data_IF_074612138355
#
_entry.id   IF_074612138355
#
_cell.length_a   1.000
_cell.length_b   1.000
_cell.length_c   1.000
_cell.angle_alpha   90.00
_cell.angle_beta   90.00
_cell.angle_gamma   90.00
#
_symmetry.space_group_name_H-M   'P 1'
#
loop_
_entity.id
_entity.type
_entity.pdbx_description
1 polymer ?
#
# COMPACT_ATOMS: atom_id res chain seq x y z
N UNK A 1 17.12 2.61 -13.06
CA UNK A 1 17.83 3.54 -13.72
C UNK A 1 18.32 4.87 -12.45
N UNK A 2 19.51 5.29 -12.66
CA UNK A 2 20.26 6.30 -11.52
C UNK A 2 19.36 7.48 -11.98
N UNK A 3 19.33 8.13 -10.39
CA UNK A 3 18.92 9.67 -10.06
C UNK A 3 19.09 10.59 -11.65
N UNK A 4 18.17 11.45 -11.91
CA UNK A 4 18.90 12.26 -13.01
C UNK A 4 19.39 13.29 -12.01
N UNK A 5 20.64 13.79 -13.41
CA UNK A 5 21.31 14.78 -12.91
C UNK A 5 21.02 16.15 -12.70
N UNK A 6 21.01 16.90 -12.63
CA UNK A 6 20.89 18.57 -12.24
C UNK A 6 21.68 19.40 -12.70
N UNK A 7 21.21 20.47 -13.30
CA UNK A 7 21.97 21.02 -13.60
C UNK A 7 23.16 21.47 -13.00
N UNK A 8 24.56 22.06 -13.05
CA UNK A 8 25.70 22.38 -11.99
C UNK A 8 25.55 23.97 -10.94
N UNK A 9 24.31 24.71 -12.35
CA UNK A 9 24.30 25.99 -11.70
C UNK A 9 22.42 25.55 -11.33
N UNK A 10 22.04 24.83 -11.34
CA UNK A 10 20.37 24.52 -10.03
C UNK A 10 20.57 24.17 -9.09
N UNK A 11 20.36 24.95 -7.72
CA UNK A 11 19.98 24.98 -6.44
C UNK A 11 18.81 24.04 -6.26
N UNK A 12 18.69 22.84 -5.88
CA UNK A 12 17.94 22.32 -5.59
C UNK A 12 17.03 22.92 -3.87
N UNK A 13 15.93 23.03 -3.85
CA UNK A 13 15.31 23.39 -2.37
C UNK A 13 15.58 21.83 -1.89
N UNK A 14 16.36 22.04 -0.60
CA UNK A 14 15.89 21.15 0.21
C UNK A 14 14.79 20.81 1.45
N UNK A 15 14.06 21.68 1.68
CA UNK A 15 12.85 21.79 2.07
C UNK A 15 11.65 22.35 1.78
N UNK A 16 10.55 22.54 1.64
CA UNK A 16 9.73 22.68 1.32
C UNK A 16 8.39 22.99 2.17
N UNK A 17 7.79 23.54 2.69
CA UNK A 17 6.52 23.69 3.29
C UNK A 17 6.41 22.63 4.28
N UNK A 18 7.15 22.16 4.99
CA UNK A 18 6.96 20.74 5.73
C UNK A 18 7.80 19.09 5.27
N UNK A 19 8.00 19.59 3.42
CA UNK A 19 8.60 18.43 2.83
C UNK A 19 10.33 18.47 2.94
N UNK A 20 10.80 17.60 3.48
CA UNK A 20 12.37 17.55 3.36
C UNK A 20 13.23 16.57 1.77
N UNK A 21 13.88 16.83 1.59
CA UNK A 21 14.93 16.83 0.45
C UNK A 21 15.47 15.28 1.01
N UNK A 22 14.97 13.72 0.16
CA UNK A 22 15.86 12.70 0.84
C UNK A 22 17.31 12.42 -0.15
N UNK A 23 18.35 12.69 0.12
CA UNK A 23 19.76 13.02 -0.13
C UNK A 23 19.86 11.53 -0.67
N UNK A 24 19.61 10.81 0.28
CA UNK A 24 19.75 8.70 0.35
C UNK A 24 19.36 8.15 -0.47
N UNK A 25 17.62 8.65 -0.77
CA UNK A 25 16.65 8.00 -1.55
C UNK A 25 17.70 7.33 -2.91
N UNK A 26 17.30 6.17 -3.21
CA UNK A 26 18.12 5.69 -3.95
C UNK A 26 17.03 5.19 -5.40
N UNK A 27 15.71 5.85 -5.47
CA UNK A 27 15.04 5.95 -6.69
C UNK A 27 15.40 6.86 -8.03
N UNK A 28 14.77 6.16 -8.81
CA UNK A 28 15.62 7.16 -10.26
C UNK A 28 14.82 8.75 -10.00
N UNK A 29 14.39 8.74 -9.55
CA UNK A 29 14.34 10.40 -8.98
C UNK A 29 14.52 11.30 -7.86
N UNK A 30 14.07 13.09 -7.86
CA UNK A 30 14.02 13.35 -6.42
C UNK A 30 13.22 13.07 -5.91
N UNK A 31 13.24 12.94 -4.59
CA UNK A 31 12.12 12.61 -3.75
C UNK A 31 12.08 13.65 -2.30
N UNK A 32 10.90 14.12 -1.74
CA UNK A 32 10.57 15.04 -0.81
C UNK A 32 9.62 14.10 0.07
N UNK A 33 10.27 13.91 1.63
CA UNK A 33 9.58 12.53 2.05
C UNK A 33 9.06 13.83 3.96
N UNK A 34 8.27 14.07 3.88
CA UNK A 34 7.57 14.21 5.35
C UNK A 34 8.03 13.48 6.31
N UNK A 35 9.14 14.41 7.69
CA UNK A 35 9.14 13.56 8.46
C UNK A 35 8.20 12.94 9.97
N UNK A 36 6.78 13.65 10.00
CA UNK A 36 6.06 13.36 10.28
C UNK A 36 4.79 12.33 9.61
N UNK A 37 4.44 12.49 8.82
CA UNK A 37 3.63 11.68 7.78
C UNK A 37 4.28 10.96 6.88
N UNK A 38 3.77 9.97 6.32
CA UNK A 38 4.15 8.73 5.60
C UNK A 38 3.94 8.83 4.34
N UNK A 39 3.93 9.86 3.92
CA UNK A 39 4.36 10.16 2.57
C UNK A 39 5.11 10.81 1.79
N UNK A 40 5.16 10.60 0.53
CA UNK A 40 6.61 11.85 -0.23
C UNK A 40 5.83 12.61 -1.72
N UNK A 41 6.72 13.08 -1.64
CA UNK A 41 6.34 13.73 -3.65
C UNK A 41 7.30 13.54 -4.24
N UNK A 42 7.91 12.96 -5.38
CA UNK A 42 9.01 12.57 -6.46
C UNK A 42 9.06 12.61 -7.56
N UNK A 43 9.65 12.82 -8.29
CA UNK A 43 9.87 13.79 -9.76
C UNK A 43 11.00 12.58 -10.06
N UNK A 44 10.48 11.74 -11.02
CA UNK A 44 11.18 10.58 -11.86
C UNK A 44 11.20 10.93 -13.27
N UNK A 45 12.74 10.31 -13.58
CA UNK A 45 12.83 10.10 -15.11
C UNK A 45 12.74 8.75 -15.60
N UNK A 46 11.54 8.75 -16.47
CA UNK A 46 11.02 7.78 -17.75
C UNK A 46 11.54 7.73 -18.35
N UNK A 47 11.44 6.59 -19.28
CA UNK A 47 11.58 6.47 -20.83
C UNK A 47 10.75 7.93 -21.57
N UNK A 48 11.23 8.76 -21.75
CA UNK A 48 10.55 9.75 -22.86
C UNK A 48 9.42 10.90 -22.37
N UNK A 49 9.28 10.54 -20.62
CA UNK A 49 8.84 11.49 -19.63
C UNK A 49 9.26 12.16 -18.47
N UNK A 50 9.39 12.75 -17.63
CA UNK A 50 9.24 13.19 -16.66
C UNK A 50 7.82 13.12 -15.92
N UNK A 51 7.88 12.17 -14.67
CA UNK A 51 6.54 12.11 -13.96
C UNK A 51 6.73 12.67 -12.23
N UNK A 52 5.26 13.59 -12.10
CA UNK A 52 5.49 14.33 -11.32
C UNK A 52 4.61 13.35 -10.29
N UNK A 53 4.92 12.68 -8.85
CA UNK A 53 4.19 12.04 -8.24
C UNK A 53 3.85 12.54 -7.06
N UNK A 54 3.01 12.04 -6.26
CA UNK A 54 2.62 12.01 -4.69
C UNK A 54 2.12 10.66 -4.07
N UNK A 55 2.95 10.14 -3.12
CA UNK A 55 3.03 8.47 -3.05
C UNK A 55 2.09 8.56 -1.68
N UNK A 56 1.89 7.58 -1.29
CA UNK A 56 1.49 7.13 0.40
C UNK A 56 2.56 5.85 0.92
N UNK A 57 3.26 6.29 1.20
CA UNK A 57 4.36 5.64 1.78
C UNK A 57 4.29 3.93 2.91
N UNK A 58 2.76 3.71 3.14
CA UNK A 58 2.31 3.13 3.68
C UNK A 58 2.03 1.86 3.11
N UNK A 59 2.19 2.25 1.78
CA UNK A 59 1.25 1.33 0.69
C UNK A 59 2.57 0.74 -0.27
N UNK A 60 2.83 -0.27 -0.51
CA UNK A 60 3.19 -0.86 -2.08
C UNK A 60 2.46 -1.09 -3.15
N UNK A 61 3.29 -1.18 -4.45
CA UNK A 61 2.94 -1.32 -5.66
C UNK A 61 2.50 -0.60 -6.64
N UNK A 62 1.89 -0.05 -8.03
CA UNK A 62 1.99 0.56 -8.77
C UNK A 62 0.99 1.66 -8.58
N UNK A 63 0.03 1.33 -8.02
CA UNK A 63 -1.15 2.19 -7.30
C UNK A 63 -1.15 3.34 -6.30
N UNK A 64 -0.07 3.03 -5.24
CA UNK A 64 0.54 3.66 -4.18
C UNK A 64 0.77 5.49 -3.93
N UNK A 65 0.66 5.95 -5.61
CA UNK A 65 0.99 6.79 -5.58
C UNK A 65 -0.11 7.72 -6.88
N UNK A 66 -0.56 8.92 -6.18
CA UNK A 66 -1.02 9.54 -7.37
C UNK A 66 -0.14 10.56 -8.60
N UNK A 67 -0.38 10.54 -10.03
CA UNK A 67 0.25 11.28 -11.29
C UNK A 67 -0.30 12.56 -10.59
N UNK A 68 0.28 13.65 -10.61
CA UNK A 68 0.27 15.25 -10.28
C UNK A 68 0.93 15.70 -11.39
N UNK A 69 1.64 15.54 -12.46
CA UNK A 69 1.76 15.60 -13.75
C UNK A 69 2.75 14.88 -14.53
N UNK A 70 2.87 14.89 -15.63
CA UNK A 70 3.78 13.95 -16.85
C UNK A 70 3.84 14.72 -18.39
N UNK A 71 5.16 14.98 -17.96
CA UNK A 71 5.74 16.14 -18.77
C UNK A 71 6.32 15.17 -20.23
N UNK A 72 5.80 15.03 -21.10
CA UNK A 72 6.71 14.51 -22.19
C UNK A 72 7.28 14.69 -22.97
N UNK A 73 8.90 14.39 -23.31
CA UNK A 73 10.15 15.14 -24.10
C UNK A 73 10.92 14.00 -24.77
N UNK A 74 11.08 14.84 -26.04
CA UNK A 74 11.92 14.56 -26.75
C UNK A 74 13.38 14.34 -26.11
N UNK A 75 14.25 13.51 -26.82
CA UNK A 75 16.20 13.18 -25.74
C UNK A 75 16.46 15.00 -25.34
N UNK A 76 16.42 15.57 -26.17
CA UNK A 76 17.45 17.27 -26.34
C UNK A 76 16.74 18.04 -25.07
N UNK A 77 15.48 17.90 -24.64
CA UNK A 77 14.96 18.99 -24.10
C UNK A 77 14.41 17.94 -22.67
N UNK A 78 14.74 17.19 -22.11
CA UNK A 78 14.84 16.22 -21.07
C UNK A 78 15.45 17.43 -19.72
N UNK A 79 16.30 17.87 -19.92
CA UNK A 79 17.29 18.39 -18.69
C UNK A 79 16.04 19.72 -18.66
N UNK A 80 15.64 20.08 -19.54
CA UNK A 80 14.64 21.43 -19.31
C UNK A 80 13.29 21.19 -18.57
N UNK A 81 12.85 20.04 -18.87
CA UNK A 81 11.71 19.35 -18.61
C UNK A 81 12.08 18.67 -17.47
N UNK A 82 12.86 18.09 -16.99
CA UNK A 82 13.19 17.76 -15.33
C UNK A 82 13.01 18.80 -14.39
N UNK A 83 13.74 19.96 -14.88
CA UNK A 83 13.00 21.41 -13.97
C UNK A 83 12.11 21.63 -14.24
N UNK A 84 11.23 21.64 -15.00
CA UNK A 84 9.55 22.45 -15.71
C UNK A 84 8.93 20.92 -13.81
N UNK A 85 9.35 19.81 -14.08
CA UNK A 85 8.86 18.71 -12.89
C UNK A 85 9.01 19.02 -11.58
N UNK A 86 10.60 19.69 -11.52
CA UNK A 86 10.84 20.34 -10.61
C UNK A 86 10.01 21.82 -9.72
N UNK A 87 9.57 22.32 -10.55
CA UNK A 87 8.83 23.52 -10.16
C UNK A 87 7.78 23.28 -10.07
N UNK A 88 7.27 22.14 -10.84
CA UNK A 88 5.43 21.51 -10.48
C UNK A 88 5.81 21.15 -9.02
N UNK A 89 6.71 20.21 -8.81
CA UNK A 89 6.74 19.53 -7.76
C UNK A 89 6.59 20.25 -6.25
N UNK A 90 7.27 21.65 -6.43
CA UNK A 90 7.86 22.39 -5.57
C UNK A 90 6.13 23.46 -5.48
N UNK A 91 5.74 23.71 -6.40
CA UNK A 91 4.43 24.84 -6.64
C UNK A 91 3.64 23.98 -6.08
N UNK A 92 3.04 22.50 -6.39
CA UNK A 92 2.14 21.90 -5.91
C UNK A 92 2.75 21.73 -4.17
N UNK A 93 4.02 21.02 -3.39
CA UNK A 93 4.08 21.16 -2.23
C UNK A 93 3.88 22.15 -1.27
N UNK A 94 3.99 23.85 -1.64
CA UNK A 94 3.70 24.95 -1.33
C UNK A 94 2.51 25.12 -1.02
N UNK A 95 1.41 24.36 -1.80
CA UNK A 95 -0.22 24.61 -1.51
C UNK A 95 -0.72 23.18 -0.71
N UNK A 96 0.23 22.24 -0.86
CA UNK A 96 -0.46 21.04 0.11
C UNK A 96 0.22 20.79 1.21
N UNK A 97 -0.05 20.56 2.22
CA UNK A 97 0.24 20.17 3.93
C UNK A 97 0.31 18.89 3.56
N UNK A 98 1.64 18.13 4.02
CA UNK A 98 1.25 16.81 3.94
C UNK A 98 0.75 16.24 5.16
N UNK A 99 0.26 16.91 6.13
CA UNK A 99 -1.02 16.27 7.36
C UNK A 99 -1.99 16.76 6.27
N UNK A 100 -2.54 17.14 5.29
CA UNK A 100 -3.89 17.35 5.18
C UNK A 100 -4.19 16.42 3.18
N UNK A 101 -2.97 15.90 3.15
CA UNK A 101 -3.27 14.73 2.04
C UNK A 101 -3.32 13.56 1.99
N UNK A 102 -4.44 12.97 1.42
CA UNK A 102 -4.54 11.35 1.69
C UNK A 102 -4.83 11.10 0.12
N UNK A 103 -3.93 9.48 0.42
CA UNK A 103 -4.58 8.96 -0.76
C UNK A 103 -5.93 8.75 -1.76
N UNK A 104 -6.73 8.91 -2.31
CA UNK A 104 -8.22 9.30 -2.45
C UNK A 104 -8.46 7.53 -3.00
N UNK A 105 -7.54 6.78 -3.12
CA UNK A 105 -8.08 4.99 -3.83
C UNK A 105 -7.87 4.03 -2.29
N UNK A 106 -6.54 4.86 -1.33
CA UNK A 106 -6.42 3.89 -0.30
C UNK A 106 -7.47 3.89 0.85
N UNK A 107 -7.69 3.00 1.28
CA UNK A 107 -8.50 2.01 2.29
C UNK A 107 -7.98 2.54 3.34
N UNK A 108 -8.21 3.33 4.34
CA UNK A 108 -7.81 3.61 5.86
C UNK A 108 -8.06 2.69 6.87
N UNK A 109 -9.22 1.78 6.31
CA UNK A 109 -9.66 0.59 7.60
C UNK A 109 -8.78 -0.53 6.65
N UNK A 110 -7.58 -0.12 6.24
CA UNK A 110 -6.57 -1.40 6.38
C UNK A 110 -5.52 -1.35 7.60
N UNK A 111 -5.44 -0.21 7.99
CA UNK A 111 -4.04 0.02 8.67
C UNK A 111 -4.74 0.03 10.21
N UNK A 112 -6.11 -0.20 10.61
CA UNK A 112 -6.62 -0.86 11.89
C UNK A 112 -6.41 -2.08 11.76
N UNK A 113 -5.38 -2.75 12.22
CA UNK A 113 -5.37 -4.32 11.87
C UNK A 113 -6.50 -5.22 13.00
N UNK A 114 -6.96 -6.37 12.38
CA UNK A 114 -7.27 -7.28 13.31
C UNK A 114 -6.67 -7.48 14.39
N UNK A 115 -7.63 -7.73 15.70
CA UNK A 115 -7.16 -8.25 16.69
C UNK A 115 -6.50 -9.41 16.71
N UNK A 116 -5.46 -9.33 17.80
CA UNK A 116 -4.00 -10.47 17.32
C UNK A 116 -3.60 -10.70 16.57
N UNK A 117 -3.53 -9.47 15.38
CA UNK A 117 -2.40 -9.39 14.12
C UNK A 117 -1.58 -7.41 13.87
N UNK A 118 -0.51 -7.40 13.62
CA UNK A 118 -0.29 -6.12 12.65
C UNK A 118 -0.18 -6.36 11.19
N UNK A 119 -0.62 -5.08 10.80
CA UNK A 119 0.09 -4.96 9.38
C UNK A 119 0.87 -5.49 9.13
N UNK A 120 1.37 -6.18 8.34
CA UNK A 120 2.44 -6.80 7.51
C UNK A 120 2.82 -5.98 6.20
N UNK A 121 2.01 -6.41 5.17
CA UNK A 121 2.00 -5.25 4.03
C UNK A 121 0.81 -4.83 3.88
N UNK A 122 0.54 -3.70 2.61
CA UNK A 122 -0.97 -3.67 2.08
C UNK A 122 -0.37 -3.62 0.47
N UNK A 123 -0.44 -4.11 0.02
CA UNK A 123 -0.11 -4.15 -1.54
C UNK A 123 -1.34 -3.31 -2.76
N UNK A 124 -1.11 -2.49 -3.12
CA UNK A 124 -2.29 -1.68 -3.67
C UNK A 124 -2.22 -1.36 -5.34
N UNK A 125 -2.91 -2.29 -5.88
CA UNK A 125 -2.32 -2.49 -7.38
C UNK A 125 -3.61 -1.74 -8.42
N UNK A 126 -3.46 -1.70 -9.63
CA UNK A 126 -4.40 -1.16 -10.41
C UNK A 126 -5.68 -2.01 -10.71
N UNK A 127 -5.80 -3.39 -10.43
CA UNK A 127 -6.54 -4.67 -10.69
C UNK A 127 -6.74 -4.88 -9.09
N UNK A 128 -6.43 -5.11 -8.59
CA UNK A 128 -5.98 -5.77 -7.25
C UNK A 128 -5.46 -5.18 -5.67
N UNK A 129 -6.18 -5.13 -4.66
CA UNK A 129 -5.58 -5.03 -3.79
C UNK A 129 -5.51 -6.05 -2.55
N UNK A 130 -4.41 -6.31 -1.92
CA UNK A 130 -3.84 -7.24 -1.28
C UNK A 130 -3.68 -6.82 0.10
N UNK A 131 -3.70 -7.33 1.41
CA UNK A 131 -3.06 -7.33 2.85
C UNK A 131 -2.93 -8.50 3.54
N UNK A 132 -1.83 -7.91 3.79
CA UNK A 132 -1.14 -9.42 5.03
C UNK A 132 -1.44 -8.42 6.42
N UNK A 133 -1.88 -9.10 7.11
CA UNK A 133 -1.95 -9.01 8.53
C UNK A 133 -0.90 -10.54 8.89
N UNK A 134 0.20 -10.08 9.59
CA UNK A 134 1.07 -10.73 10.62
C UNK A 134 0.17 -11.16 11.93
N UNK A 135 0.05 -11.90 12.51
CA UNK A 135 -0.44 -13.02 13.47
C UNK A 135 0.74 -12.47 14.69
N UNK A 136 0.10 -11.62 15.98
CA UNK A 136 0.87 -11.60 17.20
C UNK A 136 1.72 -12.90 17.49
N UNK A 137 2.98 -12.71 17.99
CA UNK A 137 3.97 -13.67 18.13
C UNK A 137 4.45 -14.83 16.87
N UNK A 138 3.84 -14.88 15.84
CA UNK A 138 4.45 -15.09 14.69
C UNK A 138 5.79 -14.00 13.94
N UNK A 139 6.85 -15.03 13.83
CA UNK A 139 8.09 -14.59 13.41
C UNK A 139 8.06 -13.45 11.76
N UNK A 140 8.73 -12.67 11.69
CA UNK A 140 8.66 -11.89 10.84
C UNK A 140 9.29 -12.97 9.59
N UNK A 141 8.59 -12.28 8.25
CA UNK A 141 9.35 -13.05 7.12
C UNK A 141 9.32 -14.55 7.36
N UNK A 142 8.38 -15.69 8.15
CA UNK A 142 8.47 -17.05 8.18
C UNK A 142 7.37 -17.46 7.05
N UNK A 143 8.06 -18.05 5.99
CA UNK A 143 7.13 -18.73 5.24
C UNK A 143 7.14 -20.04 5.73
N UNK A 144 5.55 -20.80 6.06
CA UNK A 144 5.48 -22.50 6.56
C UNK A 144 5.53 -22.84 4.72
N UNK A 145 6.26 -23.86 4.87
CA UNK A 145 5.96 -25.23 3.77
C UNK A 145 5.15 -25.36 3.67
N UNK A 146 3.61 -25.55 3.75
CA UNK A 146 2.16 -26.25 3.37
C UNK A 146 2.25 -27.48 2.59
N UNK A 147 3.16 -27.45 1.61
CA UNK A 147 3.33 -28.71 0.44
C UNK A 147 3.33 -30.01 1.21
N UNK A 148 4.36 -30.08 3.28
CA UNK A 148 4.89 -31.43 3.78
C UNK A 148 3.72 -32.23 3.73
N UNK A 149 2.54 -31.21 4.41
CA UNK A 149 1.55 -31.68 5.94
C UNK A 149 0.50 -30.67 5.35
N UNK A 150 -0.38 -31.62 5.24
CA UNK A 150 -2.02 -31.51 4.70
C UNK A 150 -2.40 -30.56 4.01
N UNK A 151 -1.21 -29.57 3.52
CA UNK A 151 -1.42 -28.49 2.21
C UNK A 151 -2.08 -27.67 3.07
N UNK A 152 -2.50 -26.53 1.97
CA UNK A 152 -3.32 -25.08 2.49
C UNK A 152 -4.53 -25.88 3.66
N UNK A 153 -5.42 -26.68 3.41
CA UNK A 153 -6.17 -27.20 4.46
C UNK A 153 -5.82 -27.55 5.65
N UNK A 154 -4.71 -27.56 6.23
CA UNK A 154 -3.79 -27.91 7.30
C UNK A 154 -4.08 -26.19 8.13
N UNK A 155 -3.81 -24.92 7.57
CA UNK A 155 -4.09 -23.90 8.24
C UNK A 155 -4.85 -23.64 8.82
N UNK A 156 -4.52 -22.90 10.24
CA UNK A 156 -5.90 -22.91 11.32
C UNK A 156 -5.47 -21.68 12.02
N UNK A 157 -6.14 -20.77 12.30
CA UNK A 157 -5.50 -19.31 13.29
C UNK A 157 -4.78 -19.76 13.91
N UNK A 158 -4.02 -21.02 14.55
CA UNK A 158 -3.10 -21.30 15.40
C UNK A 158 -1.77 -21.78 14.81
N UNK A 159 -1.81 -22.02 13.53
CA UNK A 159 -0.24 -22.31 13.17
C UNK A 159 -0.09 -21.41 11.43
N UNK A 160 -1.18 -20.62 11.46
CA UNK A 160 -0.96 -19.81 10.22
C UNK A 160 -0.41 -18.33 10.77
N UNK A 161 0.97 -17.90 9.81
CA UNK A 161 1.34 -16.84 10.49
C UNK A 161 0.80 -15.46 9.80
N UNK A 162 -0.28 -15.84 8.51
CA UNK A 162 -0.66 -14.62 8.25
C UNK A 162 -2.07 -14.77 7.98
N UNK A 163 -2.83 -13.69 8.44
CA UNK A 163 -4.28 -13.18 7.65
C UNK A 163 -4.27 -12.25 6.56
N UNK A 164 -4.61 -13.06 5.27
CA UNK A 164 -4.95 -12.67 3.91
C UNK A 164 -6.05 -12.03 3.74
N UNK A 165 -6.39 -10.78 3.10
CA UNK A 165 -7.70 -9.98 2.43
C UNK A 165 -7.01 -9.42 0.85
N UNK A 166 -7.37 -10.29 0.33
CA UNK A 166 -7.64 -9.81 -1.13
C UNK A 166 -8.66 -9.10 -1.90
N UNK A 167 -8.79 -8.02 -2.42
CA UNK A 167 -9.96 -7.45 -3.26
C UNK A 167 -9.55 -7.68 -4.59
N UNK A 168 -10.38 -8.43 -5.56
CA UNK A 168 -10.44 -8.11 -7.49
C UNK A 168 -10.92 -6.47 -7.50
N UNK A 169 -10.24 -5.38 -7.87
CA UNK A 169 -10.68 -4.14 -7.96
C UNK A 169 -11.87 -4.25 -8.82
N UNK A 170 -12.83 -3.47 -8.71
CA UNK A 170 -13.89 -3.55 -10.15
C UNK A 170 -14.55 -4.78 -10.21
N UNK A 171 -14.41 -5.98 -9.28
CA UNK A 171 -15.04 -7.10 -9.58
C UNK A 171 -15.66 -7.03 -8.70
N UNK A 172 -16.31 -6.42 -7.70
CA UNK A 172 -16.87 -7.10 -6.04
C UNK A 172 -16.97 -8.01 -5.85
N UNK A 173 -15.47 -8.85 -5.83
CA UNK A 173 -15.19 -9.97 -5.31
C UNK A 173 -13.72 -9.42 -4.17
N UNK A 174 -13.82 -10.11 -3.13
CA UNK A 174 -12.97 -10.19 -1.97
C UNK A 174 -12.97 -11.63 -1.32
N UNK A 175 -11.52 -12.03 -0.88
CA UNK A 175 -11.36 -12.96 0.11
C UNK A 175 -10.63 -13.27 1.34
N UNK A 176 -11.02 -13.58 2.35
CA UNK A 176 -10.48 -13.75 3.32
C UNK A 176 -9.92 -14.96 3.36
N UNK A 177 -8.48 -15.05 4.00
CA UNK A 177 -8.35 -16.06 4.13
C UNK A 177 -6.82 -16.55 4.72
N UNK A 178 -6.48 -17.70 5.50
CA UNK A 178 -5.55 -17.44 6.07
C UNK A 178 -3.68 -17.83 5.10
N UNK A 179 -3.22 -17.74 5.23
CA UNK A 179 -1.90 -17.72 4.73
C UNK A 179 -0.84 -17.99 5.23
N UNK A 180 0.59 -19.00 4.21
CA UNK A 180 1.87 -19.22 4.90
C UNK A 180 2.55 -18.23 4.88
N UNK A 181 2.29 -17.83 4.00
CA UNK A 181 3.85 -16.31 3.52
C UNK A 181 3.11 -15.18 3.35
N UNK A 182 4.04 -13.80 3.00
CA UNK A 182 3.55 -12.59 2.31
C UNK A 182 3.84 -12.35 0.83
N UNK A 183 4.13 -13.14 -0.02
CA UNK A 183 4.31 -12.98 -1.37
C UNK A 183 3.55 -13.48 -2.60
N UNK A 184 2.21 -13.21 -2.72
CA UNK A 184 1.39 -13.43 -3.74
C UNK A 184 1.91 -14.08 -5.43
N UNK A 185 3.37 -13.15 -5.59
CA UNK A 185 3.07 -12.74 -6.75
C UNK A 185 5.02 -12.92 -6.84
N UNK A 186 6.06 -13.30 -6.41
CA UNK A 186 7.23 -13.99 -6.17
C UNK A 186 8.06 -14.63 -7.69
N UNK A 187 8.83 -14.87 -7.77
CA UNK A 187 9.30 -15.39 -9.31
C UNK A 187 9.38 -16.92 -8.83
N UNK A 188 7.80 -17.61 -9.83
CA UNK A 188 7.95 -18.94 -9.47
C UNK A 188 6.62 -19.11 -8.67
N UNK A 189 5.72 -18.19 -7.77
CA UNK A 189 4.79 -18.17 -7.92
C UNK A 189 3.11 -18.76 -8.27
N UNK A 190 2.89 -19.76 -8.26
CA UNK A 190 1.13 -20.31 -8.48
C UNK A 190 0.50 -19.58 -7.48
N UNK A 191 -0.80 -18.97 -8.12
CA UNK A 191 -1.43 -18.77 -6.64
C UNK A 191 -1.85 -19.23 -5.41
N UNK A 192 -1.78 -18.44 -4.63
CA UNK A 192 -1.27 -18.80 -2.91
C UNK A 192 -1.99 -19.86 -2.58
N UNK A 193 -1.16 -20.99 -1.75
CA UNK A 193 -1.82 -21.58 -1.24
C UNK A 193 -2.73 -21.36 0.07
N UNK A 194 -3.43 -20.32 -0.17
CA UNK A 194 -4.77 -20.10 1.03
C UNK A 194 -6.14 -20.95 1.68
N UNK A 195 -6.17 -20.61 2.88
CA UNK A 195 -7.27 -21.47 3.27
C UNK A 195 -8.40 -20.37 3.44
N UNK A 196 -9.72 -20.41 2.66
CA UNK A 196 -10.55 -18.94 2.80
C UNK A 196 -10.91 -19.18 4.45
N UNK A 197 -11.61 -17.80 5.22
CA UNK A 197 -11.81 -18.42 6.49
C UNK A 197 -12.95 -17.58 6.64
N UNK A 198 -13.51 -17.10 5.87
CA UNK A 198 -14.83 -16.12 5.31
C UNK A 198 -15.14 -16.25 4.36
N UNK A 199 -16.70 -16.64 3.97
CA UNK A 199 -17.46 -16.43 2.97
C UNK A 199 -18.05 -14.43 3.00
N UNK A 200 -17.27 -14.09 1.85
CA UNK A 200 -17.65 -12.79 1.74
C UNK A 200 -18.66 -12.65 0.69
N UNK A 201 -19.34 -11.12 0.93
CA UNK A 201 -20.49 -11.19 0.34
C UNK A 201 -19.92 -10.65 -1.10
N UNK A 202 -21.30 -11.08 -2.06
CA UNK A 202 -21.14 -10.62 -3.36
C UNK A 202 -21.02 -9.04 -3.32
N UNK A 203 -20.23 -8.38 -4.75
CA UNK A 203 -20.20 -7.37 -4.92
C UNK A 203 -19.73 -6.52 -3.31
N UNK A 204 -18.67 -7.10 -2.93
CA UNK A 204 -17.75 -6.85 -1.32
C UNK A 204 -16.60 -5.81 -2.22
N UNK A 205 -15.90 -4.68 -1.97
CA UNK A 205 -14.88 -3.77 -1.97
C UNK A 205 -13.75 -3.92 -0.20
N UNK A 206 -12.80 -3.87 -0.61
CA UNK A 206 -11.84 -3.85 0.19
C UNK A 206 -12.04 -3.65 2.28
N UNK A 207 -13.04 -2.70 2.26
CA UNK A 207 -13.11 -2.25 3.13
C UNK A 207 -14.52 -3.38 4.04
N UNK A 208 -15.18 -3.64 3.60
CA UNK A 208 -16.18 -4.89 3.80
C UNK A 208 -15.23 -6.33 4.27
N UNK A 209 -14.49 -6.81 3.47
CA UNK A 209 -13.45 -7.79 3.78
C UNK A 209 -12.86 -7.61 4.45
N UNK A 210 -11.81 -6.57 4.75
CA UNK A 210 -11.59 -6.12 5.90
C UNK A 210 -12.48 -6.10 7.49
N UNK A 211 -13.58 -5.51 7.31
CA UNK A 211 -14.58 -5.73 8.54
C UNK A 211 -14.63 -7.31 9.13
N UNK A 212 -15.01 -7.83 7.56
CA UNK A 212 -15.02 -9.50 7.58
C UNK A 212 -13.80 -9.99 8.88
N UNK A 213 -13.16 -10.08 8.49
CA UNK A 213 -11.68 -10.40 8.60
C UNK A 213 -11.44 -10.24 10.19
N UNK A 214 -11.87 -8.75 10.29
CA UNK A 214 -12.20 -8.46 11.61
C UNK A 214 -12.83 -8.97 12.71
N UNK A 215 -13.94 -9.17 12.20
CA UNK A 215 -14.85 -9.94 12.71
C UNK A 215 -14.14 -11.76 13.06
N UNK A 216 -14.05 -12.27 12.24
CA UNK A 216 -13.30 -13.40 12.12
C UNK A 216 -12.58 -13.80 13.38
N UNK A 217 -11.26 -12.80 13.37
CA UNK A 217 -10.77 -12.36 14.29
C UNK A 217 -10.77 -12.35 15.93
N UNK A 218 -11.75 -11.71 15.69
CA UNK A 218 -12.74 -11.56 17.12
C UNK A 218 -13.05 -12.98 18.00
N UNK A 219 -13.31 -13.56 17.14
CA UNK A 219 -13.95 -14.78 17.27
C UNK A 219 -13.13 -15.67 18.34
N UNK A 220 -11.64 -15.59 17.94
CA UNK A 220 -10.26 -15.82 18.64
C UNK A 220 -9.63 -15.17 19.57
N UNK A 221 -10.05 -14.27 19.92
CA UNK A 221 -9.38 -13.37 20.63
C UNK A 221 -9.92 -13.24 22.43
N UNK A 222 -9.21 -13.59 23.31
CA UNK A 222 -9.75 -13.48 24.77
C UNK A 222 -9.68 -12.01 25.58
N UNK A 223 -9.92 -11.28 24.79
CA UNK A 223 -9.98 -9.99 25.12
C UNK A 223 -10.73 -9.04 24.86
N UNK A 224 -11.43 -8.12 26.03
CA UNK A 224 -12.56 -6.89 25.25
C UNK A 224 -12.04 -6.24 24.32
N UNK A 225 -12.97 -6.01 23.03
CA UNK A 225 -12.36 -5.35 22.37
C UNK A 225 -13.16 -3.70 22.23
N UNK A 226 -12.56 -2.98 22.29
CA UNK A 226 -12.78 -1.12 21.95
C UNK A 226 -13.32 -1.48 20.45
N UNK A 227 -14.33 -0.63 20.72
CA UNK A 227 -15.50 -0.45 19.32
C UNK A 227 -15.63 0.34 19.02
N UNK A 228 -14.80 0.47 17.72
CA UNK A 228 -15.18 1.74 16.73
C UNK A 228 -13.73 1.76 15.90
N UNK A 229 -13.38 0.94 14.92
CA UNK A 229 -12.29 1.15 14.00
C UNK A 229 -13.08 2.22 13.02
N UNK A 230 -12.25 3.23 12.62
CA UNK A 230 -12.29 4.06 11.65
C UNK A 230 -12.88 3.37 10.13
N UNK A 231 -13.45 3.68 9.42
CA UNK A 231 -14.94 3.26 8.91
C UNK A 231 -15.78 2.47 8.47
N UNK A 232 -16.42 1.96 10.23
CA UNK A 232 -17.54 1.07 9.97
C UNK A 232 -18.85 2.37 10.04
N UNK A 233 -19.18 2.34 8.64
CA UNK A 233 -20.38 2.47 8.90
C UNK A 233 -21.01 0.85 8.37
N UNK A 234 -21.72 0.43 9.50
CA UNK A 234 -22.36 -0.90 9.88
C UNK A 234 -22.67 -1.62 9.08
N UNK A 235 -22.19 -2.32 8.73
CA UNK A 235 -22.85 -3.30 7.78
C UNK A 235 -24.25 -3.69 7.57
N UNK A 236 -25.13 -2.96 8.66
CA UNK A 236 -26.26 -2.72 8.78
C UNK A 236 -27.04 -1.67 7.33
N UNK A 237 -26.38 -0.80 7.00
CA UNK A 237 -26.51 -0.10 5.90
C UNK A 237 -26.89 -1.11 4.93
N UNK A 238 -26.26 -2.06 4.25
CA UNK A 238 -26.51 -3.28 3.67
C UNK A 238 -27.42 -4.18 3.90
N UNK A 239 -28.39 -4.10 4.96
CA UNK A 239 -29.31 -5.22 5.09
C UNK A 239 -30.52 -4.96 4.31
N UNK A 240 -30.66 -3.72 3.31
CA UNK A 240 -31.66 -3.32 2.90
C UNK A 240 -32.40 -3.75 2.05
#
# INVERSE_FOLDING_TARGET
>A
MPKPALPADYELSLSIDGWQYDADDSSNGHVWRSDEHECSVGVYDNIGSISVRVTDDRVDGFASYEELERIDYDRDRRDGVLLEGIDAARGWMGETDPAAWAHPEVCEAVFDAPVGYTLETYYHENREAIVYYRREGADDGVDIDVRGSDGPEGLSHANAPYLYVHEWRGSGNATVALAPWTEAHGPGSKHPDITPVVETPSECGLEVAVTMARRWAREYADKEIDTDASGQAALERWSA
#
